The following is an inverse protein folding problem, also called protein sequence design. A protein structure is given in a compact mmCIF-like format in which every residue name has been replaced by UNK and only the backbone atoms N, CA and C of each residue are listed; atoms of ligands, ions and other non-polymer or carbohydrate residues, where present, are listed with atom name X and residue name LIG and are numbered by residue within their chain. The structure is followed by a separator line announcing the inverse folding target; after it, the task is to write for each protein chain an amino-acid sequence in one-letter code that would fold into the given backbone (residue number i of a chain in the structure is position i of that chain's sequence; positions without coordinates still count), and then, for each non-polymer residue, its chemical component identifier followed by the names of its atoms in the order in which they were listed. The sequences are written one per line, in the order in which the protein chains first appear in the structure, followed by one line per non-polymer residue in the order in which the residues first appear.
data_IF_502014620195
#
_entry.id   IF_502014620195
#
_cell.length_a   1.000
_cell.length_b   1.000
_cell.length_c   1.000
_cell.angle_alpha   90.00
_cell.angle_beta   90.00
_cell.angle_gamma   90.00
#
_symmetry.space_group_name_H-M   'P 1'
#
loop_
_entity.id
_entity.type
_entity.pdbx_description
1 polymer ?
#
# COMPACT_ATOMS: atom_id res chain seq x y z
N UNK A 1 -7.16 22.35 -21.36
CA UNK A 1 -6.77 21.00 -22.03
C UNK A 1 -7.06 20.12 -20.76
N UNK A 2 -7.11 19.49 -19.88
CA UNK A 2 -7.36 18.49 -19.09
C UNK A 2 -8.84 18.21 -18.92
N UNK A 3 -9.60 18.83 -18.81
CA UNK A 3 -11.22 18.85 -19.00
C UNK A 3 -11.84 17.30 -19.63
N UNK A 4 -11.40 17.65 -21.11
CA UNK A 4 -12.22 16.50 -21.83
C UNK A 4 -11.25 15.14 -21.59
N UNK A 5 -10.15 15.83 -20.96
CA UNK A 5 -9.68 13.63 -21.01
C UNK A 5 -10.19 12.74 -19.51
N UNK A 6 -10.39 13.87 -18.63
CA UNK A 6 -10.76 13.48 -17.29
C UNK A 6 -12.45 13.26 -17.15
N UNK A 7 -13.14 13.88 -18.26
CA UNK A 7 -14.14 13.24 -18.58
C UNK A 7 -14.29 11.88 -18.90
N UNK A 8 -13.22 11.76 -20.49
CA UNK A 8 -13.50 10.64 -20.83
C UNK A 8 -12.90 9.44 -20.17
N UNK A 9 -11.78 9.44 -18.91
CA UNK A 9 -11.13 8.94 -17.98
C UNK A 9 -12.33 8.38 -16.89
N UNK A 10 -13.27 9.24 -16.80
CA UNK A 10 -13.87 9.01 -16.09
C UNK A 10 -15.47 7.83 -16.13
N UNK A 11 -15.53 7.96 -17.76
CA UNK A 11 -16.54 7.12 -18.45
C UNK A 11 -16.08 5.76 -18.58
N UNK A 12 -14.39 5.41 -18.95
CA UNK A 12 -13.50 4.28 -18.86
C UNK A 12 -13.65 3.50 -16.80
N UNK A 13 -13.64 4.04 -16.08
CA UNK A 13 -13.77 3.57 -14.82
C UNK A 13 -14.77 2.54 -14.40
N UNK A 14 -14.46 1.63 -13.96
CA UNK A 14 -15.26 0.33 -13.35
C UNK A 14 -16.00 1.59 -12.27
N UNK A 15 -16.79 0.99 -11.59
CA UNK A 15 -17.71 1.66 -10.23
C UNK A 15 -17.01 1.54 -9.44
N UNK A 16 -16.02 0.78 -8.79
CA UNK A 16 -14.73 0.69 -7.65
C UNK A 16 -13.87 0.86 -8.60
N UNK A 17 -13.52 1.95 -9.72
CA UNK A 17 -12.35 2.53 -9.86
C UNK A 17 -11.95 3.49 -9.17
N UNK A 18 -11.25 4.04 -9.62
CA UNK A 18 -10.04 4.95 -8.45
C UNK A 18 -9.18 5.57 -9.70
N UNK A 19 -8.90 7.02 -9.58
CA UNK A 19 -7.80 7.72 -10.63
C UNK A 19 -6.98 8.43 -9.33
N UNK A 20 -5.73 8.71 -9.53
CA UNK A 20 -4.63 8.93 -8.81
C UNK A 20 -3.95 9.95 -10.08
N UNK A 21 -4.04 11.65 -9.70
CA UNK A 21 -3.26 12.37 -10.57
C UNK A 21 -2.35 12.95 -10.18
N UNK A 22 -0.56 12.46 -10.43
CA UNK A 22 0.22 13.56 -9.73
C UNK A 22 0.35 15.30 -10.43
N UNK A 23 0.09 16.14 -9.18
CA UNK A 23 0.40 17.39 -9.20
C UNK A 23 1.30 18.16 -8.80
N UNK A 24 1.88 19.30 -8.76
CA UNK A 24 2.66 19.91 -8.01
C UNK A 24 1.95 21.11 -7.26
N UNK A 25 1.97 21.78 -6.13
CA UNK A 25 1.73 22.81 -5.87
C UNK A 25 1.27 24.23 -6.81
N UNK A 26 1.16 24.74 -7.69
CA UNK A 26 1.23 25.18 -8.61
C UNK A 26 -0.47 25.30 -9.26
N UNK A 27 -0.79 24.21 -9.48
CA UNK A 27 -2.47 23.69 -10.10
C UNK A 27 -3.10 23.16 -9.11
N UNK A 28 -2.71 22.36 -8.00
CA UNK A 28 -3.45 21.40 -7.41
C UNK A 28 -4.41 21.94 -6.99
N UNK A 29 -4.90 23.27 -6.93
CA UNK A 29 -6.12 23.94 -6.39
C UNK A 29 -7.36 23.72 -7.54
N UNK A 30 -6.56 24.22 -8.57
CA UNK A 30 -7.68 24.48 -10.15
C UNK A 30 -8.02 23.07 -10.63
N UNK A 31 -7.03 21.41 -10.54
CA UNK A 31 -7.08 20.05 -10.48
C UNK A 31 -8.53 19.92 -9.83
N UNK A 32 -7.97 20.25 -8.46
CA UNK A 32 -9.27 19.31 -7.48
C UNK A 32 -10.51 20.30 -8.09
N UNK A 33 -10.51 21.51 -8.20
CA UNK A 33 -11.88 22.09 -8.68
C UNK A 33 -12.57 21.35 -9.62
N UNK A 34 -11.83 21.11 -10.73
CA UNK A 34 -11.99 20.37 -12.07
C UNK A 34 -12.37 18.96 -11.71
N UNK A 35 -12.01 18.36 -10.74
CA UNK A 35 -11.86 16.94 -10.76
C UNK A 35 -13.44 17.07 -9.92
N UNK A 36 -13.58 17.69 -9.37
CA UNK A 36 -14.82 17.63 -8.60
C UNK A 36 -16.63 17.91 -9.21
N UNK A 37 -15.53 18.86 -10.37
CA UNK A 37 -17.01 18.81 -11.25
C UNK A 37 -16.74 17.58 -11.62
N UNK A 38 -16.56 16.97 -12.67
CA UNK A 38 -15.91 15.79 -13.48
C UNK A 38 -16.55 14.54 -12.52
N UNK A 39 -16.08 14.22 -11.27
CA UNK A 39 -16.33 13.03 -10.56
C UNK A 39 -17.31 13.38 -9.39
N UNK A 40 -18.11 14.25 -9.19
CA UNK A 40 -18.62 14.71 -7.76
C UNK A 40 -17.65 14.94 -6.75
N UNK A 41 -18.06 15.48 -5.98
CA UNK A 41 -17.00 15.90 -4.74
C UNK A 41 -17.02 14.91 -3.68
N UNK A 42 -18.17 14.39 -3.14
CA UNK A 42 -18.41 13.34 -2.57
C UNK A 42 -17.87 12.29 -3.10
N UNK A 43 -17.11 12.10 -3.87
CA UNK A 43 -16.24 10.91 -4.36
C UNK A 43 -14.50 11.15 -4.40
N UNK A 44 -14.28 12.29 -4.32
CA UNK A 44 -13.05 12.37 -3.26
C UNK A 44 -12.54 11.34 -2.42
N UNK A 45 -11.44 10.97 -2.66
CA UNK A 45 -10.77 9.89 -2.02
C UNK A 45 -9.53 10.64 -1.27
N UNK A 46 -9.10 11.50 -1.44
CA UNK A 46 -7.72 11.40 -0.37
C UNK A 46 -6.51 12.58 -1.19
N UNK A 47 -5.89 13.32 -1.14
CA UNK A 47 -5.03 14.37 -1.08
C UNK A 47 -3.52 14.03 -0.63
N UNK A 48 -2.82 12.73 -1.03
CA UNK A 48 -1.46 12.08 -0.83
C UNK A 48 -0.63 13.33 -1.12
N UNK A 49 0.43 13.54 0.67
CA UNK A 49 1.46 14.55 0.16
C UNK A 49 2.67 13.01 -0.06
N UNK A 50 3.30 13.72 -1.59
CA UNK A 50 4.61 12.83 -1.78
C UNK A 50 5.78 13.50 -1.26
N UNK A 51 6.56 12.67 -0.48
CA UNK A 51 7.86 13.63 -0.42
C UNK A 51 8.84 12.83 -1.38
N UNK A 52 8.74 13.62 -2.37
CA UNK A 52 9.51 13.23 -3.84
C UNK A 52 11.07 13.90 -3.47
N UNK A 53 11.49 14.91 -2.66
CA UNK A 53 12.61 15.39 -2.59
C UNK A 53 12.76 16.52 -2.04
N UNK A 54 14.18 17.52 -2.20
CA UNK A 54 14.47 18.80 -1.54
C UNK A 54 14.91 19.66 -3.06
N UNK A 55 13.90 20.91 -2.91
CA UNK A 55 14.65 21.79 -3.68
C UNK A 55 14.27 23.17 -2.97
N UNK A 56 15.72 23.30 -2.87
CA UNK A 56 15.49 25.26 -2.53
C UNK A 56 14.72 25.81 -3.29
N UNK A 57 13.91 26.71 -2.68
CA UNK A 57 12.73 27.77 -3.27
C UNK A 57 13.40 28.55 -2.24
N UNK A 58 13.22 30.17 -2.85
CA UNK A 58 13.83 31.44 -2.07
C UNK A 58 13.53 31.60 -0.41
N UNK A 59 12.07 31.36 0.22
CA UNK A 59 11.96 31.45 1.07
C UNK A 59 11.78 29.96 1.93
N UNK A 60 11.15 28.99 1.56
CA UNK A 60 11.25 27.67 2.05
C UNK A 60 11.50 26.67 0.91
N UNK A 61 12.17 25.31 1.71
CA UNK A 61 12.38 24.42 1.27
C UNK A 61 11.47 23.34 0.79
N UNK A 62 10.87 23.59 -0.70
CA UNK A 62 9.59 22.54 -1.07
C UNK A 62 10.20 20.96 -1.07
N UNK A 63 9.66 19.76 -0.39
CA UNK A 63 9.75 18.93 -0.03
C UNK A 63 9.23 18.07 -0.70
N UNK A 64 7.76 18.14 -1.45
CA UNK A 64 6.92 17.89 -1.60
C UNK A 64 6.10 17.96 -2.96
N UNK A 65 5.28 17.05 -3.12
CA UNK A 65 4.13 17.01 -4.85
C UNK A 65 2.76 16.75 -3.85
N UNK A 66 1.72 16.58 -4.55
CA UNK A 66 0.20 15.96 -4.01
C UNK A 66 0.21 14.97 -5.39
N UNK A 67 -0.70 14.20 -4.47
CA UNK A 67 -1.38 13.32 -5.64
C UNK A 67 -2.92 13.45 -5.16
N UNK A 68 -3.70 13.53 -5.89
CA UNK A 68 -5.35 13.26 -5.96
C UNK A 68 -5.97 12.51 -6.68
N UNK A 69 -6.20 11.49 -5.64
CA UNK A 69 -7.30 10.45 -5.72
C UNK A 69 -8.82 10.49 -5.89
N UNK A 70 -9.32 10.08 -6.72
CA UNK A 70 -10.86 10.01 -6.76
C UNK A 70 -11.49 8.69 -7.41
N UNK A 71 -12.19 8.06 -7.06
CA UNK A 71 -13.39 7.32 -6.74
C UNK A 71 -14.39 7.60 -8.17
N UNK A 72 -14.80 6.26 -8.84
CA UNK A 72 -16.31 6.72 -9.68
C UNK A 72 -17.22 6.60 -8.93
N UNK A 73 -16.82 5.84 -8.19
CA UNK A 73 -18.40 6.00 -7.00
C UNK A 73 -17.53 5.52 -5.75
N UNK A 74 -17.00 6.35 -4.64
CA UNK A 74 -16.46 6.04 -3.22
C UNK A 74 -17.37 4.77 -2.46
N UNK A 75 -18.33 4.74 -2.63
CA UNK A 75 -19.19 3.64 -1.94
C UNK A 75 -19.01 2.24 -2.14
N UNK A 76 -18.11 1.91 -3.34
CA UNK A 76 -17.86 0.68 -3.78
C UNK A 76 -16.72 0.39 -4.12
N UNK A 77 -15.92 1.29 -3.49
CA UNK A 77 -13.89 1.34 -3.42
C UNK A 77 -13.97 0.36 -2.27
N UNK A 78 -13.36 -0.52 -2.82
CA UNK A 78 -12.87 -1.77 -2.08
C UNK A 78 -11.71 -1.23 -0.94
N UNK A 79 -11.97 -2.11 -0.14
CA UNK A 79 -10.81 -1.67 1.30
C UNK A 79 -9.48 -2.42 0.30
N UNK A 80 -8.27 -1.46 1.20
CA UNK A 80 -6.98 -2.37 1.16
C UNK A 80 -6.48 -3.24 2.00
N UNK A 81 -6.55 -4.09 0.86
CA UNK A 81 -6.02 -5.43 1.71
C UNK A 81 -4.58 -5.82 1.55
N UNK A 82 -4.06 -6.14 3.25
CA UNK A 82 -2.67 -6.38 3.36
C UNK A 82 -2.29 -7.47 2.82
N UNK A 83 -1.57 -7.79 1.97
CA UNK A 83 -1.00 -8.47 0.62
C UNK A 83 0.78 -8.88 1.25
N UNK A 84 1.51 -8.65 2.61
CA UNK A 84 2.54 -8.66 2.33
C UNK A 84 2.72 -9.89 3.30
N UNK A 85 3.89 -10.89 3.21
CA UNK A 85 4.10 -12.24 4.38
C UNK A 85 4.05 -12.28 5.76
N UNK A 86 3.95 -11.26 6.17
CA UNK A 86 3.92 -11.69 7.40
C UNK A 86 2.47 -10.71 7.60
N UNK A 87 1.59 -11.76 7.06
CA UNK A 87 0.79 -11.60 7.35
C UNK A 87 -0.15 -11.67 9.00
N UNK A 88 0.53 -12.09 10.00
CA UNK A 88 0.64 -12.17 11.64
C UNK A 88 0.94 -11.02 11.94
N UNK A 89 -0.38 -10.13 12.86
CA UNK A 89 0.20 -8.92 13.53
C UNK A 89 -0.40 -9.04 14.90
N UNK A 90 0.81 -9.16 16.36
CA UNK A 90 0.25 -9.43 17.56
C UNK A 90 0.09 -7.49 18.04
N UNK A 91 -1.09 -7.94 19.04
CA UNK A 91 -1.70 -6.76 19.71
C UNK A 91 -2.17 -7.63 20.97
N UNK A 92 -2.30 -6.55 22.51
CA UNK A 92 -2.70 -7.07 23.39
C UNK A 92 -4.02 -7.21 23.96
N UNK A 93 -4.27 -8.26 24.43
CA UNK A 93 -5.82 -8.33 24.62
C UNK A 93 -6.67 -7.93 26.12
N UNK A 94 -5.54 -7.29 26.29
CA UNK A 94 -5.63 -6.13 28.18
C UNK A 94 -5.86 -4.84 27.85
N UNK A 95 -6.84 -4.01 28.41
CA UNK A 95 -6.47 -2.33 29.16
C UNK A 95 -6.92 -2.31 30.31
N UNK A 96 -6.58 -0.74 30.46
CA UNK A 96 -6.83 -0.24 31.93
C UNK A 96 -8.28 -0.58 32.28
N UNK A 97 -8.30 -1.07 33.66
CA UNK A 97 -9.76 -1.68 33.96
C UNK A 97 -10.60 -0.05 34.13
N UNK A 98 -11.86 -0.25 33.50
CA UNK A 98 -12.51 0.97 33.74
C UNK A 98 -14.21 0.39 33.53
N UNK A 99 -14.68 1.34 33.29
CA UNK A 99 -16.24 0.99 32.82
C UNK A 99 -16.54 0.29 31.34
N UNK A 100 -15.45 1.10 31.13
CA UNK A 100 -15.73 -0.08 29.29
C UNK A 100 -15.04 -0.90 29.35
N UNK A 101 -14.27 -1.43 29.97
CA UNK A 101 -13.34 -2.77 30.04
C UNK A 101 -13.25 -2.87 31.51
N UNK A 102 -14.77 -3.18 32.10
CA UNK A 102 -14.45 -4.49 33.58
C UNK A 102 -13.30 -5.04 33.93
N UNK A 103 -12.84 -5.29 34.80
CA UNK A 103 -11.89 -6.66 35.13
C UNK A 103 -12.88 -7.45 35.24
N UNK A 104 -12.92 -8.42 34.43
CA UNK A 104 -13.09 -10.27 34.63
C UNK A 104 -12.19 -10.90 34.86
N UNK A 105 -12.62 -12.43 35.55
CA UNK A 105 -11.84 -13.30 35.33
C UNK A 105 -11.51 -14.35 33.73
N UNK A 106 -10.65 -15.13 33.62
CA UNK A 106 -10.58 -15.94 32.49
C UNK A 106 -9.79 -17.23 33.25
N UNK A 107 -10.39 -18.41 32.70
CA UNK A 107 -9.21 -19.65 33.07
C UNK A 107 -8.36 -19.83 31.95
N UNK A 108 -7.45 -19.75 32.10
CA UNK A 108 -6.11 -20.37 31.11
C UNK A 108 -5.47 -21.74 31.15
N UNK A 109 -6.26 -22.77 30.74
CA UNK A 109 -5.67 -24.15 30.31
C UNK A 109 -3.80 -24.20 30.09
N UNK A 110 -3.27 -25.30 30.77
CA UNK A 110 -1.81 -25.66 30.56
C UNK A 110 -1.72 -25.43 29.03
N UNK A 111 -0.45 -24.86 28.67
CA UNK A 111 0.42 -25.38 27.42
C UNK A 111 0.35 -24.11 26.08
N UNK A 112 -0.76 -22.62 26.91
CA UNK A 112 -0.68 -21.79 26.14
C UNK A 112 0.94 -20.98 25.95
N UNK A 113 1.35 -20.60 24.61
CA UNK A 113 2.41 -20.48 24.74
C UNK A 113 2.88 -18.84 25.54
N UNK A 114 4.26 -19.28 25.76
CA UNK A 114 4.78 -18.01 26.23
C UNK A 114 6.39 -17.65 26.00
N UNK A 115 6.55 -16.32 25.65
CA UNK A 115 7.83 -15.37 24.58
C UNK A 115 8.86 -15.31 25.38
N UNK A 116 8.64 -16.12 26.84
CA UNK A 116 10.06 -15.75 27.72
C UNK A 116 10.67 -17.17 28.38
N UNK A 117 11.48 -16.78 29.05
CA UNK A 117 12.42 -17.63 30.14
C UNK A 117 11.34 -18.19 31.05
N UNK A 118 12.02 -19.25 31.95
CA UNK A 118 11.07 -20.33 32.94
C UNK A 118 10.87 -19.03 33.95
N UNK A 119 9.49 -18.49 34.31
CA UNK A 119 8.60 -17.80 35.17
C UNK A 119 7.88 -17.89 35.90
N UNK A 120 8.01 -17.58 37.21
CA UNK A 120 6.48 -17.72 38.44
C UNK A 120 6.41 -15.99 38.30
N UNK A 121 4.89 -15.68 38.15
CA UNK A 121 4.59 -14.27 38.17
C UNK A 121 3.89 -14.29 39.92
N UNK A 122 4.30 -13.39 40.21
CA UNK A 122 3.52 -12.92 41.87
C UNK A 122 1.52 -12.89 41.44
N UNK A 123 1.17 -13.11 42.88
CA UNK A 123 -0.29 -12.41 42.92
C UNK A 123 -0.85 -11.35 41.75
N UNK A 124 -0.02 -10.11 41.76
CA UNK A 124 -0.29 -8.86 41.21
C UNK A 124 0.41 -8.91 40.58
N UNK A 125 0.29 -8.08 38.65
CA UNK A 125 1.51 -7.69 38.21
C UNK A 125 1.19 -6.67 37.12
N UNK A 126 1.92 -5.84 36.77
CA UNK A 126 1.73 -4.68 35.51
C UNK A 126 1.09 -3.46 36.01
N UNK A 127 1.47 -2.39 35.48
CA UNK A 127 1.52 -1.22 35.97
C UNK A 127 0.13 -0.46 35.64
N UNK A 128 -0.04 -0.20 34.27
CA UNK A 128 -1.39 0.86 33.88
C UNK A 128 -2.44 -0.82 33.43
N UNK A 129 -2.24 -1.45 33.65
CA UNK A 129 -2.78 -2.69 33.08
C UNK A 129 -2.15 -3.58 34.23
N UNK A 130 -3.25 -3.83 35.29
CA UNK A 130 -3.13 -4.47 36.29
C UNK A 130 -3.58 -6.14 36.39
N UNK A 131 -2.39 -7.11 36.37
CA UNK A 131 -3.26 -8.53 36.16
C UNK A 131 -3.30 -9.24 37.53
N UNK A 132 -4.10 -9.61 37.98
CA UNK A 132 -4.62 -10.49 39.27
C UNK A 132 -4.62 -11.94 39.32
N UNK A 133 -3.69 -12.67 39.20
CA UNK A 133 -4.10 -14.08 39.44
C UNK A 133 -4.95 -14.53 40.61
N UNK A 134 -5.88 -15.44 40.71
CA UNK A 134 -7.25 -15.26 41.63
C UNK A 134 -7.53 -16.94 42.17
N UNK A 135 -7.34 -17.77 40.87
CA UNK A 135 -6.81 -19.17 41.53
C UNK A 135 -5.52 -19.82 40.27
N UNK A 136 -4.79 -20.62 40.79
CA UNK A 136 -3.49 -21.48 40.56
C UNK A 136 -2.63 -20.38 41.07
N UNK A 137 -1.30 -20.80 40.01
CA UNK A 137 -0.25 -20.40 39.87
C UNK A 137 0.30 -20.20 38.69
N UNK A 138 0.30 -18.93 38.48
CA UNK A 138 0.96 -18.19 36.95
C UNK A 138 2.58 -18.81 36.97
N UNK A 139 2.45 -19.68 36.21
CA UNK A 139 4.03 -20.22 36.08
C UNK A 139 4.03 -21.16 34.90
N UNK A 140 4.91 -20.16 34.30
CA UNK A 140 5.67 -20.73 32.22
C UNK A 140 6.88 -21.67 32.90
N UNK A 141 6.51 -22.62 32.03
CA UNK A 141 8.17 -23.47 31.93
C UNK A 141 8.20 -23.79 30.70
N UNK A 142 9.60 -23.98 29.93
CA UNK A 142 9.65 -24.31 28.58
C UNK A 142 9.25 -23.59 27.68
N UNK A 143 8.50 -22.54 27.50
CA UNK A 143 7.69 -21.76 26.36
C UNK A 143 6.53 -22.18 26.48
N UNK A 144 5.55 -22.74 27.29
CA UNK A 144 4.34 -22.59 27.52
C UNK A 144 3.50 -22.36 28.93
N UNK A 145 2.70 -21.78 29.12
CA UNK A 145 2.37 -22.06 31.02
C UNK A 145 2.10 -23.58 31.00
N UNK A 146 2.61 -23.76 32.23
CA UNK A 146 2.84 -24.98 33.01
C UNK A 146 1.64 -25.55 33.67
N UNK A 147 0.68 -24.91 33.89
CA UNK A 147 -0.30 -25.35 34.64
C UNK A 147 -1.87 -24.49 34.78
N UNK A 148 -3.11 -24.91 34.49
CA UNK A 148 -4.07 -24.04 34.81
C UNK A 148 -3.95 -22.84 35.77
N UNK A 149 -4.33 -22.10 35.20
CA UNK A 149 -4.59 -20.36 36.18
C UNK A 149 -5.88 -19.77 35.25
N UNK A 150 -6.00 -19.26 36.67
CA UNK A 150 -6.87 -17.92 36.74
C UNK A 150 -6.49 -16.67 36.61
N UNK A 151 -6.71 -15.65 35.69
CA UNK A 151 -6.21 -14.93 35.77
C UNK A 151 -7.52 -13.51 35.97
N UNK A 152 -7.26 -12.42 36.10
CA UNK A 152 -8.56 -11.36 36.28
C UNK A 152 -7.76 -9.97 35.74
N UNK A 153 -8.35 -9.56 34.58
CA UNK A 153 -8.00 -8.30 33.96
C UNK A 153 -9.03 -7.62 33.11
N UNK A 154 -8.54 -6.53 33.20
CA UNK A 154 -9.51 -5.87 32.34
C UNK A 154 -9.57 -6.25 30.49
N UNK A 155 -9.82 -7.57 30.54
CA UNK A 155 -10.12 -8.28 29.06
C UNK A 155 -10.81 -7.52 27.68
N UNK A 156 -9.80 -7.35 26.66
CA UNK A 156 -10.65 -6.26 25.70
C UNK A 156 -11.31 -7.17 24.64
N UNK A 157 -11.32 -8.21 24.69
CA UNK A 157 -12.18 -9.78 23.74
C UNK A 157 -12.43 -10.76 24.80
N UNK A 158 -12.85 -10.75 26.31
CA UNK A 158 -13.09 -11.97 26.71
C UNK A 158 -13.52 -13.42 26.12
N UNK A 159 -15.18 -12.86 25.22
CA UNK A 159 -15.94 -13.28 24.69
C UNK A 159 -14.68 -14.56 23.70
N UNK A 160 -13.66 -13.99 22.79
CA UNK A 160 -12.85 -14.59 21.62
C UNK A 160 -11.55 -15.16 22.22
N UNK A 161 -11.53 -15.16 23.63
CA UNK A 161 -10.36 -15.94 23.98
C UNK A 161 -10.72 -17.11 24.74
N UNK A 162 -12.14 -16.57 25.28
CA UNK A 162 -12.80 -18.05 25.75
C UNK A 162 -13.25 -18.88 24.61
N UNK A 163 -13.68 -18.57 23.36
CA UNK A 163 -14.16 -19.03 21.94
C UNK A 163 -13.02 -20.02 21.93
N UNK A 164 -12.00 -19.24 21.33
CA UNK A 164 -11.00 -19.93 21.22
C UNK A 164 -10.07 -20.75 22.36
N UNK A 165 -10.21 -20.78 23.09
CA UNK A 165 -9.45 -21.44 24.27
C UNK A 165 -10.65 -22.99 24.18
N UNK A 166 -11.82 -22.77 23.60
CA UNK A 166 -12.68 -23.92 23.86
C UNK A 166 -12.61 -24.86 22.42
N UNK A 167 -11.37 -24.07 21.54
CA UNK A 167 -11.12 -24.74 20.13
C UNK A 167 -11.74 -24.18 19.06
N UNK A 168 -12.50 -23.21 19.42
CA UNK A 168 -13.05 -22.45 17.92
C UNK A 168 -12.49 -21.26 17.48
N UNK A 169 -12.46 -21.61 15.82
CA UNK A 169 -12.15 -20.06 15.55
C UNK A 169 -13.22 -18.75 16.07
N UNK A 170 -12.43 -17.64 16.21
CA UNK A 170 -12.08 -16.31 16.78
C UNK A 170 -12.44 -14.99 15.68
N UNK A 171 -13.11 -14.08 16.15
CA UNK A 171 -12.52 -13.00 14.88
C UNK A 171 -12.34 -11.40 15.97
N UNK A 172 -11.46 -10.83 15.73
CA UNK A 172 -11.31 -9.47 16.25
C UNK A 172 -13.07 -8.55 15.78
N UNK A 173 -13.23 -7.44 16.58
CA UNK A 173 -14.43 -6.50 16.23
C UNK A 173 -14.10 -5.96 14.70
N UNK A 174 -12.96 -6.21 13.56
CA UNK A 174 -12.64 -6.14 12.27
C UNK A 174 -12.72 -6.88 11.33
N UNK A 175 -13.44 -7.96 12.51
CA UNK A 175 -13.57 -9.27 11.45
C UNK A 175 -12.07 -10.19 11.25
N UNK A 176 -11.75 -9.34 11.68
CA UNK A 176 -9.92 -10.53 11.65
C UNK A 176 -9.69 -11.56 11.99
N UNK A 177 -9.47 -12.67 11.75
CA UNK A 177 -9.34 -14.18 11.97
C UNK A 177 -8.36 -13.70 13.44
N UNK A 178 -8.39 -14.21 14.63
CA UNK A 178 -7.72 -14.40 15.54
C UNK A 178 -6.95 -15.72 15.61
N UNK A 179 -5.53 -16.09 15.13
CA UNK A 179 -4.67 -17.50 14.57
C UNK A 179 -4.23 -17.86 16.24
N UNK A 180 -4.10 -17.26 16.93
CA UNK A 180 -3.52 -17.55 18.62
C UNK A 180 -3.91 -16.55 19.54
N UNK A 181 -3.55 -17.11 21.48
CA UNK A 181 -3.34 -16.36 22.32
C UNK A 181 -1.84 -16.92 22.86
N UNK A 182 -1.09 -15.80 23.53
CA UNK A 182 -0.24 -16.15 23.74
C UNK A 182 0.08 -15.28 24.84
N UNK A 183 1.28 -15.50 26.28
CA UNK A 183 1.66 -15.05 27.12
C UNK A 183 3.04 -14.11 26.71
N UNK A 184 3.49 -12.73 26.60
CA UNK A 184 4.53 -11.83 26.91
C UNK A 184 5.25 -12.45 28.13
N UNK A 185 6.75 -11.83 28.05
CA UNK A 185 7.65 -12.36 29.07
C UNK A 185 7.03 -11.18 30.50
N UNK A 186 6.52 -10.25 30.10
CA UNK A 186 5.46 -9.41 31.12
C UNK A 186 4.16 -10.15 32.04
N UNK A 187 3.78 -11.49 31.63
CA UNK A 187 2.61 -12.06 31.57
C UNK A 187 1.55 -11.18 31.26
N UNK A 188 1.71 -10.40 30.39
CA UNK A 188 0.72 -9.94 29.42
C UNK A 188 0.23 -10.85 28.13
N UNK A 189 -1.15 -10.94 27.90
CA UNK A 189 -1.80 -11.39 27.07
C UNK A 189 -1.55 -10.92 25.70
N UNK A 190 -1.40 -11.66 24.80
CA UNK A 190 -1.01 -11.21 23.34
C UNK A 190 -2.05 -11.86 22.22
N UNK A 191 -2.74 -11.46 21.37
CA UNK A 191 -3.24 -12.30 20.57
C UNK A 191 -2.40 -12.07 18.90
N UNK A 192 -2.47 -13.24 17.86
CA UNK A 192 -2.31 -12.81 16.89
C UNK A 192 -3.50 -12.79 16.02
N UNK A 193 -3.05 -11.97 14.62
CA UNK A 193 -4.26 -11.94 14.03
C UNK A 193 -3.96 -11.74 12.59
N UNK A 194 -4.66 -12.32 11.67
CA UNK A 194 -4.39 -12.08 10.24
C UNK A 194 -4.77 -10.44 9.81
N UNK A 195 -3.82 -9.58 9.15
CA UNK A 195 -4.12 -8.04 9.06
C UNK A 195 -5.18 -8.78 7.54
N UNK A 196 -6.59 -7.92 7.53
CA UNK A 196 -7.12 -8.05 6.70
C UNK A 196 -7.45 -6.84 6.02
N UNK A 197 -7.07 -5.66 6.56
CA UNK A 197 -7.48 -4.10 5.81
C UNK A 197 -5.91 -3.31 6.00
N UNK A 198 -5.12 -3.05 5.59
CA UNK A 198 -4.32 -2.18 5.42
C UNK A 198 -4.76 -0.77 5.12
N UNK A 199 -4.83 0.42 5.85
CA UNK A 199 -5.06 1.68 5.53
C UNK A 199 -3.47 2.39 5.62
N UNK A 200 -3.82 3.00 3.93
CA UNK A 200 -2.59 3.64 3.34
C UNK A 200 -2.29 5.13 4.39
N UNK A 201 -1.17 5.32 4.64
CA UNK A 201 -0.58 6.59 5.19
C UNK A 201 -0.70 8.00 3.75
N UNK A 202 -1.54 8.76 4.30
CA UNK A 202 -1.98 10.12 3.49
C UNK A 202 -0.88 10.61 3.40
N UNK A 203 0.74 10.76 3.91
CA UNK A 203 1.61 10.72 3.29
C UNK A 203 2.65 9.91 3.64
N UNK A 204 3.36 9.91 2.05
CA UNK A 204 3.82 8.78 1.02
C UNK A 204 5.26 9.59 1.52
N UNK A 205 5.88 8.49 2.04
CA UNK A 205 7.72 8.75 2.46
C UNK A 205 8.45 7.13 1.68
N UNK A 206 9.60 7.74 1.25
CA UNK A 206 10.70 6.48 1.30
C UNK A 206 10.67 6.01 -0.82
N UNK A 207 10.09 6.97 -1.59
CA UNK A 207 9.69 7.08 -2.47
C UNK A 207 10.38 8.76 -2.93
N UNK A 208 11.57 8.63 -4.39
CA UNK A 208 12.04 9.64 -4.25
C UNK A 208 12.04 10.16 -5.78
N UNK A 209 12.35 11.29 -6.78
CA UNK A 209 12.37 11.54 -8.17
C UNK A 209 13.87 11.18 -8.37
N UNK A 210 14.82 11.19 -7.60
CA UNK A 210 15.92 10.61 -7.91
C UNK A 210 15.89 8.90 -8.09
N UNK A 211 15.18 8.33 -7.35
CA UNK A 211 15.24 6.94 -7.68
C UNK A 211 14.89 6.69 -8.89
N UNK A 212 13.51 7.36 -9.70
CA UNK A 212 12.92 7.24 -10.78
C UNK A 212 13.97 7.80 -11.98
N UNK A 213 14.46 8.22 -11.38
CA UNK A 213 15.58 8.83 -12.67
C UNK A 213 16.92 7.91 -12.63
N UNK A 214 17.09 7.28 -11.22
CA UNK A 214 18.45 5.88 -11.05
C UNK A 214 17.68 4.70 -12.63
N UNK A 215 16.30 4.52 -11.69
CA UNK A 215 15.58 3.16 -12.73
C UNK A 215 16.10 3.50 -14.26
N UNK A 216 15.50 4.54 -14.76
CA UNK A 216 15.78 4.96 -15.96
C UNK A 216 17.01 4.71 -16.34
N UNK A 217 17.97 5.45 -15.79
CA UNK A 217 19.27 5.00 -16.45
C UNK A 217 20.09 3.56 -16.07
N UNK A 218 19.22 2.71 -15.17
CA UNK A 218 20.39 1.39 -15.04
C UNK A 218 19.28 0.55 -16.19
N UNK A 219 18.15 0.87 -16.58
CA UNK A 219 18.03 0.07 -17.38
C UNK A 219 17.77 0.37 -18.83
N UNK A 220 18.16 1.86 -19.78
CA UNK A 220 18.50 1.91 -20.54
C UNK A 220 19.74 2.31 -20.65
N UNK A 221 20.80 2.76 -19.69
CA UNK A 221 22.20 3.17 -19.59
C UNK A 221 22.26 5.06 -19.99
N UNK A 222 21.23 5.44 -20.00
CA UNK A 222 21.69 6.87 -19.81
C UNK A 222 20.25 7.42 -19.70
N UNK A 223 20.84 8.78 -19.29
CA UNK A 223 19.90 9.56 -18.71
C UNK A 223 18.84 10.32 -19.58
N UNK A 224 17.87 9.75 -19.92
CA UNK A 224 16.82 10.59 -21.20
C UNK A 224 15.06 11.49 -21.15
N UNK A 225 15.44 11.21 -19.40
CA UNK A 225 14.24 11.34 -19.15
C UNK A 225 14.43 12.52 -17.49
N UNK A 226 13.78 13.63 -17.37
CA UNK A 226 14.31 14.77 -16.63
C UNK A 226 13.45 14.07 -14.98
N UNK A 227 12.22 13.85 -14.98
CA UNK A 227 11.48 13.32 -13.91
C UNK A 227 10.44 12.28 -14.22
N UNK A 228 11.02 10.45 -14.30
CA UNK A 228 10.43 10.09 -14.35
C UNK A 228 9.82 9.43 -12.99
N UNK A 229 8.88 9.18 -12.98
CA UNK A 229 8.24 8.84 -11.36
C UNK A 229 8.71 7.42 -11.03
N UNK A 230 9.05 7.10 -9.86
CA UNK A 230 9.77 6.26 -9.66
C UNK A 230 9.02 4.86 -9.44
N UNK A 231 9.27 3.15 -10.03
CA UNK A 231 8.29 2.46 -9.62
C UNK A 231 7.17 1.83 -8.69
N UNK A 232 8.18 2.20 -7.25
CA UNK A 232 7.92 1.57 -5.66
C UNK A 232 6.53 2.49 -5.90
N UNK A 233 6.58 3.69 -6.01
CA UNK A 233 5.35 5.05 -5.83
C UNK A 233 4.19 4.55 -6.50
N UNK A 234 4.21 4.17 -7.84
CA UNK A 234 2.95 3.69 -8.40
C UNK A 234 3.03 2.01 -7.87
N UNK A 235 3.62 1.34 -7.37
CA UNK A 235 3.28 -0.03 -6.78
C UNK A 235 2.60 -0.03 -5.50
N UNK A 236 3.06 1.24 -4.61
CA UNK A 236 2.44 1.80 -3.59
C UNK A 236 0.85 2.35 -3.60
N UNK A 237 0.52 2.98 -4.98
CA UNK A 237 -0.78 3.34 -4.97
C UNK A 237 -1.39 2.30 -5.58
N UNK A 238 -0.98 1.67 -6.33
CA UNK A 238 -1.51 0.22 -6.70
C UNK A 238 -2.32 -0.63 -5.88
N UNK A 239 -1.64 -0.53 -4.54
CA UNK A 239 -2.03 -1.86 -3.31
C UNK A 239 -3.94 -1.79 -3.48
N UNK A 240 -4.69 -0.75 -3.90
CA UNK A 240 -5.73 -0.88 -3.67
C UNK A 240 -6.30 -1.33 -5.18
N UNK A 241 -5.44 -2.35 -6.01
CA UNK A 241 -6.23 -2.60 -7.46
C UNK A 241 -6.01 -4.34 -6.70
N UNK A 242 -7.33 -4.89 -7.52
CA UNK A 242 -6.88 -5.89 -7.91
C UNK A 242 -5.81 -6.79 -8.59
N UNK A 243 -5.89 -7.80 -8.69
CA UNK A 243 -4.46 -9.32 -9.33
C UNK A 243 -4.70 -9.05 -10.70
N UNK A 244 -5.87 -8.45 -11.13
CA UNK A 244 -6.28 -8.69 -12.27
C UNK A 244 -6.88 -7.49 -13.03
N UNK A 245 -6.49 -6.40 -11.97
CA UNK A 245 -7.41 -4.97 -12.86
C UNK A 245 -6.76 -4.31 -13.72
N UNK A 246 -7.09 -3.65 -14.63
CA UNK A 246 -6.83 -2.98 -15.80
C UNK A 246 -6.18 -1.66 -15.28
N UNK A 247 -4.63 -1.33 -15.56
CA UNK A 247 -4.02 -0.14 -15.16
C UNK A 247 -4.32 0.68 -16.33
N UNK A 248 -4.99 2.08 -16.32
CA UNK A 248 -5.02 3.04 -17.48
C UNK A 248 -3.72 3.98 -17.02
N UNK A 249 -2.32 4.31 -18.11
CA UNK A 249 -1.90 5.59 -17.95
C UNK A 249 -1.63 6.58 -19.09
N UNK A 250 -2.85 7.63 -19.70
CA UNK A 250 -2.87 8.55 -20.30
C UNK A 250 -1.81 9.06 -20.73
N UNK A 251 -0.49 9.28 -19.94
CA UNK A 251 0.12 10.22 -19.92
C UNK A 251 1.45 9.44 -19.59
N UNK A 252 1.83 8.78 -20.03
CA UNK A 252 2.55 7.70 -19.70
C UNK A 252 4.26 8.19 -19.46
N UNK A 253 4.66 8.97 -20.19
CA UNK A 253 5.77 9.72 -20.11
C UNK A 253 7.10 8.55 -20.61
N UNK A 254 8.12 8.51 -19.23
CA UNK A 254 9.08 7.50 -19.09
C UNK A 254 8.19 6.12 -19.68
N UNK A 255 7.22 5.88 -19.50
CA UNK A 255 6.38 4.29 -19.06
C UNK A 255 6.47 3.90 -17.75
N UNK A 256 6.34 4.61 -16.74
CA UNK A 256 7.15 4.22 -15.16
C UNK A 256 5.82 3.34 -14.89
N UNK A 257 4.06 3.68 -15.22
CA UNK A 257 3.08 2.91 -14.29
C UNK A 257 3.46 1.08 -15.88
N UNK A 258 3.48 0.91 -16.51
CA UNK A 258 3.51 -0.15 -17.09
C UNK A 258 4.98 -1.01 -16.28
N UNK A 259 6.02 -0.40 -16.11
CA UNK A 259 7.39 -1.20 -15.45
C UNK A 259 6.62 -1.77 -14.01
N UNK A 260 5.78 -0.19 -13.35
CA UNK A 260 5.36 -0.60 -11.94
C UNK A 260 4.13 -1.84 -12.14
N UNK A 261 3.69 -1.99 -12.84
CA UNK A 261 2.57 -3.37 -13.08
C UNK A 261 3.37 -4.56 -13.34
N UNK A 262 4.52 -4.86 -14.35
CA UNK A 262 5.70 -5.58 -14.47
C UNK A 262 5.75 -6.11 -13.21
N UNK A 263 6.61 -4.91 -12.69
CA UNK A 263 7.26 -5.58 -11.10
C UNK A 263 6.03 -6.17 -10.48
N UNK A 264 4.94 -5.61 -9.88
CA UNK A 264 3.84 -5.89 -9.24
C UNK A 264 3.38 -7.46 -9.50
N UNK A 265 3.12 -7.82 -10.56
CA UNK A 265 2.83 -8.98 -11.16
C UNK A 265 3.83 -10.19 -11.19
N UNK A 266 5.03 -9.69 -11.30
CA UNK A 266 5.99 -11.02 -10.83
C UNK A 266 5.78 -10.79 -9.31
N UNK A 267 6.20 -10.23 -8.48
CA UNK A 267 5.88 -10.02 -7.03
C UNK A 267 4.73 -11.30 -6.36
N UNK A 268 3.49 -10.36 -6.76
CA UNK A 268 2.49 -11.41 -6.25
C UNK A 268 1.76 -12.23 -6.97
N UNK A 269 2.10 -12.87 -8.40
CA UNK A 269 1.73 -13.71 -9.32
C UNK A 269 0.48 -13.15 -9.88
N UNK A 270 -0.14 -11.81 -9.76
CA UNK A 270 -0.60 -11.20 -10.46
C UNK A 270 -1.14 -11.28 -11.81
N UNK A 271 -2.21 -10.98 -12.46
CA UNK A 271 -2.47 -10.74 -14.24
C UNK A 271 -2.78 -9.57 -14.33
N UNK A 272 -2.60 -8.29 -13.55
CA UNK A 272 -2.78 -6.94 -14.04
C UNK A 272 -2.77 -6.62 -15.41
N UNK A 273 -3.05 -5.90 -16.27
CA UNK A 273 -2.64 -5.34 -17.73
C UNK A 273 -2.77 -4.04 -17.65
N UNK A 274 -2.26 -3.55 -18.31
CA UNK A 274 -1.75 -1.83 -18.37
C UNK A 274 -1.90 -1.48 -19.86
N UNK A 275 -2.50 -0.04 -19.95
CA UNK A 275 -2.71 0.65 -21.22
C UNK A 275 -1.90 1.83 -21.16
N UNK A 276 -0.85 2.41 -21.83
CA UNK A 276 -0.09 3.47 -22.10
C UNK A 276 -0.47 3.92 -23.18
N UNK A 277 -0.97 5.32 -22.93
CA UNK A 277 -0.77 6.23 -24.22
C UNK A 277 0.01 7.51 -24.09
N UNK A 278 0.63 7.49 -25.29
CA UNK A 278 2.34 8.50 -25.16
C UNK A 278 2.06 9.42 -26.76
N UNK A 279 2.04 10.74 -26.62
CA UNK A 279 2.14 11.16 -27.65
C UNK A 279 3.59 11.36 -28.28
N UNK A 280 3.36 11.83 -29.72
CA UNK A 280 4.77 11.46 -30.56
C UNK A 280 5.21 12.76 -30.36
N UNK A 281 5.46 12.76 -29.42
CA UNK A 281 6.47 14.84 -29.10
C UNK A 281 7.93 14.42 -29.04
N UNK A 282 7.98 15.47 -30.09
CA UNK A 282 9.58 15.42 -30.11
C UNK A 282 10.72 15.57 -28.80
N UNK A 283 11.98 14.55 -28.66
CA UNK A 283 13.14 14.51 -27.44
C UNK A 283 13.52 15.73 -27.09
N UNK A 284 13.39 16.82 -27.79
CA UNK A 284 14.32 18.15 -27.93
C UNK A 284 14.63 18.83 -26.79
N UNK A 285 13.36 18.50 -25.73
CA UNK A 285 13.54 19.45 -24.53
C UNK A 285 14.06 18.56 -23.50
N UNK A 286 14.23 17.13 -23.40
CA UNK A 286 14.92 16.56 -22.54
C UNK A 286 16.95 15.92 -22.93
N UNK A 287 17.24 16.29 -21.77
CA UNK A 287 19.06 16.25 -22.26
C UNK A 287 19.28 14.67 -22.52
N UNK A 288 20.59 14.29 -23.57
CA UNK A 288 20.51 13.05 -23.54
C UNK A 288 19.28 12.14 -24.64
N UNK A 289 18.50 12.46 -24.60
CA UNK A 289 17.91 11.76 -25.17
C UNK A 289 17.66 11.70 -26.94
N UNK A 290 18.02 12.77 -27.26
CA UNK A 290 18.39 13.34 -28.86
C UNK A 290 19.96 12.09 -29.14
N UNK A 291 20.94 12.32 -28.32
CA UNK A 291 21.91 11.11 -28.58
C UNK A 291 21.45 9.67 -28.35
N UNK A 292 20.67 9.20 -27.52
CA UNK A 292 20.04 7.92 -27.26
C UNK A 292 19.08 7.35 -27.99
N UNK A 293 18.14 8.59 -28.91
CA UNK A 293 17.66 8.19 -29.83
C UNK A 293 18.39 7.67 -31.23
N UNK A 294 19.51 8.49 -31.23
CA UNK A 294 20.57 8.00 -32.57
C UNK A 294 21.46 6.73 -32.53
N UNK A 295 21.82 6.73 -31.46
CA UNK A 295 22.57 5.68 -30.52
C UNK A 295 21.93 3.61 -30.85
N UNK A 296 20.61 4.60 -30.20
CA UNK A 296 19.40 2.78 -30.99
C UNK A 296 18.64 3.15 -32.14
N UNK A 297 19.10 3.62 -32.95
CA UNK A 297 18.43 3.91 -33.84
C UNK A 297 17.07 4.14 -34.01
N UNK A 298 16.27 5.03 -33.02
CA UNK A 298 14.60 5.31 -33.17
C UNK A 298 14.20 6.32 -33.25
N UNK A 299 13.34 6.87 -33.96
CA UNK A 299 12.66 7.49 -34.12
C UNK A 299 13.19 8.98 -32.97
N UNK A 300 13.03 10.40 -32.70
CA UNK A 300 13.53 11.39 -31.91
C UNK A 300 12.25 11.51 -31.17
N UNK A 301 10.85 10.35 -30.96
CA UNK A 301 10.28 10.81 -30.14
C UNK A 301 9.92 10.36 -28.74
N UNK A 302 9.10 10.80 -27.82
CA UNK A 302 9.38 10.39 -26.52
C UNK A 302 8.54 9.28 -26.49
N UNK A 303 7.79 8.95 -27.09
CA UNK A 303 6.69 7.36 -27.58
C UNK A 303 7.58 6.32 -27.60
N UNK A 304 8.89 7.08 -28.63
CA UNK A 304 10.11 5.76 -28.93
C UNK A 304 10.69 5.48 -28.03
N UNK A 305 11.12 6.57 -26.82
CA UNK A 305 12.31 6.29 -25.89
C UNK A 305 11.23 5.43 -24.63
N UNK A 306 9.68 5.90 -24.60
CA UNK A 306 9.34 5.10 -23.82
C UNK A 306 8.60 3.46 -23.76
N UNK A 307 8.73 3.50 -25.50
CA UNK A 307 8.37 2.27 -25.98
C UNK A 307 9.59 0.82 -25.69
N UNK A 308 10.75 1.48 -26.21
CA UNK A 308 12.29 1.02 -25.83
C UNK A 308 12.28 0.50 -24.27
N UNK A 309 11.99 1.49 -23.37
CA UNK A 309 12.26 1.58 -21.63
C UNK A 309 10.93 0.24 -21.71
N UNK A 310 9.82 0.39 -22.03
CA UNK A 310 9.04 -0.92 -21.18
C UNK A 310 9.40 -2.29 -22.42
N UNK A 311 10.39 -2.00 -23.34
CA UNK A 311 10.32 -3.55 -23.88
C UNK A 311 11.41 -4.19 -23.16
N UNK A 312 12.63 -3.24 -22.50
CA UNK A 312 13.36 -3.57 -21.95
C UNK A 312 13.15 -4.37 -20.27
N UNK A 313 12.12 -3.95 -20.03
CA UNK A 313 11.46 -3.88 -18.69
C UNK A 313 10.35 -5.38 -18.55
N UNK A 314 9.84 -5.39 -19.76
CA UNK A 314 9.36 -6.89 -19.77
C UNK A 314 10.73 -8.34 -19.89
N UNK A 315 11.60 -7.74 -20.79
CA UNK A 315 12.69 -8.69 -20.81
C UNK A 315 13.33 -8.50 -19.80
N UNK A 316 13.23 -8.46 -18.61
CA UNK A 316 13.83 -8.49 -17.08
C UNK A 316 13.16 -8.61 -16.03
N UNK A 317 11.90 -8.58 -16.21
CA UNK A 317 10.46 -9.05 -15.43
C UNK A 317 9.54 -9.99 -15.62
N UNK A 318 9.30 -10.04 -16.87
CA UNK A 318 8.76 -11.43 -17.30
C UNK A 318 9.01 -11.37 -18.96
N UNK A 319 9.52 -12.43 -19.07
CA UNK A 319 9.98 -12.83 -20.89
C UNK A 319 8.80 -13.28 -21.15
N UNK A 320 7.46 -14.07 -20.37
CA UNK A 320 6.08 -14.28 -21.31
C UNK A 320 5.25 -13.10 -21.07
N UNK A 321 5.41 -12.20 -20.64
CA UNK A 321 4.03 -11.06 -21.46
C UNK A 321 4.61 -10.75 -22.79
N UNK A 322 3.80 -10.46 -23.31
CA UNK A 322 3.85 -9.21 -24.99
C UNK A 322 3.07 -7.65 -24.66
N UNK A 323 4.08 -6.50 -25.41
CA UNK A 323 2.80 -5.75 -25.00
C UNK A 323 2.67 -5.16 -26.91
N UNK A 324 1.36 -4.83 -27.14
CA UNK A 324 1.00 -4.50 -28.62
C UNK A 324 1.04 -3.07 -28.45
N UNK A 325 1.18 -2.58 -29.73
CA UNK A 325 1.60 -1.86 -30.31
C UNK A 325 0.70 -1.25 -31.08
N UNK A 326 -0.18 0.23 -30.83
CA UNK A 326 -0.93 0.46 -32.31
C UNK A 326 -0.25 2.19 -32.13
N UNK A 327 -0.70 2.50 -33.06
CA UNK A 327 -0.56 4.26 -33.39
C UNK A 327 -1.74 4.99 -34.00
N UNK A 328 -2.42 5.85 -33.74
CA UNK A 328 -3.68 6.63 -34.45
C UNK A 328 -2.85 7.18 -35.86
N UNK A 329 -3.70 6.53 -36.98
CA UNK A 329 -3.70 7.10 -38.21
C UNK A 329 -4.62 7.78 -38.64
N UNK A 330 -4.40 9.33 -39.50
CA UNK A 330 -5.47 10.45 -39.58
C UNK A 330 -6.45 9.25 -40.30
N UNK A 331 -8.17 9.76 -39.96
CA UNK A 331 -8.81 9.21 -40.81
C UNK A 331 -8.96 10.12 -42.08
N UNK A 332 -8.75 9.00 -43.65
CA UNK A 332 -9.41 9.30 -44.82
C UNK A 332 -10.94 10.01 -44.78
N UNK A 333 -11.64 10.60 -44.22
CA UNK A 333 -13.03 10.93 -43.84
C UNK A 333 -12.68 12.59 -45.40
#
# INVERSE_FOLDING_TARGET
MLYPRLKLVRNLLSDDGIIFISIDDHEVVDLSHLCNEIFGEDNFVERFIWKSGRTSASTFTREHEYILAYAKDIAQLPPVVYKGEDSLVSDRAIKRVSVKNPASEITFPAGIRFLGENKTFPPVFGDKEVVEVTAGVFECKNGSLAREVTLKAGWTMKNQIENWLSGNDTFDSKGQQVVEFFFKPNGVLQYVKKRGIEHPRTIITGFTTKQGSQEVKALLGSSVFDYPKPTGLIEHLMKITGSEDIILDFFAGSGSTGHAVLKQNKKDGGRRQFILVQLPEPVSKHAGATAYCAQESIPELISSISLKRIKKAIAEEDKTQGVRFFRLEPTKL
#
